data_IF_607475120595
#
_entry.id   IF_607475120595
#
_cell.length_a   1.000
_cell.length_b   1.000
_cell.length_c   1.000
_cell.angle_alpha   90.00
_cell.angle_beta   90.00
_cell.angle_gamma   90.00
#
_symmetry.space_group_name_H-M   'P 1'
#
loop_
_entity.id
_entity.type
_entity.pdbx_description
1 polymer ?
#
# COMPACT_ATOMS: atom_id res chain seq x y z
N UNK A 1 13.04 7.14 0.44
CA UNK A 1 14.30 6.75 0.01
C UNK A 1 15.26 5.76 0.79
N UNK A 2 15.92 6.38 2.25
CA UNK A 2 17.08 6.13 2.52
C UNK A 2 16.55 4.37 3.03
N UNK A 3 15.14 4.52 3.66
CA UNK A 3 14.78 2.94 3.94
C UNK A 3 15.00 2.11 3.14
N UNK A 4 14.19 2.15 2.08
CA UNK A 4 14.58 0.99 0.68
C UNK A 4 16.15 1.03 0.55
N UNK A 5 17.02 2.05 0.36
CA UNK A 5 18.24 1.49 0.25
C UNK A 5 19.01 1.01 1.18
N UNK A 6 18.78 1.17 2.39
CA UNK A 6 19.11 0.26 3.50
C UNK A 6 18.50 -1.45 3.69
N UNK A 7 17.42 -1.03 3.10
CA UNK A 7 17.05 -2.93 2.80
C UNK A 7 17.94 -3.96 2.02
N UNK A 8 17.94 -2.68 0.35
CA UNK A 8 18.57 -3.57 -0.47
C UNK A 8 19.88 -3.85 -0.09
N UNK A 9 20.69 -2.63 0.63
CA UNK A 9 21.86 -3.17 0.79
C UNK A 9 22.33 -4.13 1.90
N UNK A 10 21.32 -3.89 2.93
CA UNK A 10 21.15 -5.76 3.73
C UNK A 10 21.39 -6.79 2.85
N UNK A 11 20.62 -6.89 2.04
CA UNK A 11 19.99 -7.91 1.09
C UNK A 11 21.05 -8.21 -0.01
N UNK A 12 21.92 -7.59 0.25
CA UNK A 12 23.38 -7.17 -1.20
C UNK A 12 24.49 -7.51 -0.31
N UNK A 13 24.25 -7.13 0.97
CA UNK A 13 25.45 -7.85 2.15
C UNK A 13 25.11 -9.28 1.89
N UNK A 14 23.59 -9.67 2.62
CA UNK A 14 23.56 -10.89 2.65
C UNK A 14 23.79 -11.94 1.38
N UNK A 15 23.59 -11.48 0.13
CA UNK A 15 23.96 -12.29 -1.12
C UNK A 15 25.17 -12.37 -1.44
N UNK A 16 26.31 -11.30 -1.01
CA UNK A 16 27.45 -11.30 -0.92
C UNK A 16 28.55 -12.29 -0.26
N UNK A 17 27.64 -12.14 1.23
CA UNK A 17 28.63 -13.11 2.57
C UNK A 17 28.17 -14.46 2.31
N UNK A 18 26.44 -14.78 2.26
CA UNK A 18 26.43 -16.02 2.12
C UNK A 18 26.59 -16.98 0.51
N UNK A 19 26.79 -16.37 -0.52
CA UNK A 19 26.38 -16.92 -2.13
C UNK A 19 27.63 -16.40 -2.40
N UNK A 20 28.81 -15.79 -1.76
CA UNK A 20 30.08 -15.23 -2.53
C UNK A 20 29.87 -14.33 -3.67
N UNK A 21 28.77 -13.74 -4.29
CA UNK A 21 28.73 -12.70 -5.34
C UNK A 21 28.82 -11.71 -4.92
N UNK A 22 30.05 -11.65 -5.98
CA UNK A 22 31.22 -10.27 -6.08
C UNK A 22 30.98 -9.02 -6.82
N UNK A 23 29.51 -9.30 -8.16
CA UNK A 23 29.29 -8.16 -8.68
C UNK A 23 27.61 -8.31 -8.69
N UNK A 24 26.95 -7.20 -8.05
CA UNK A 24 25.81 -7.27 -7.88
C UNK A 24 25.78 -5.68 -7.78
N UNK A 25 24.36 -5.69 -9.06
CA UNK A 25 23.97 -3.72 -9.26
C UNK A 25 22.67 -3.85 -8.76
N UNK A 26 22.18 -2.75 -7.89
CA UNK A 26 21.67 -2.49 -7.66
C UNK A 26 21.11 -1.31 -8.54
N UNK A 27 19.26 -0.71 -8.12
CA UNK A 27 18.37 -0.84 -9.03
C UNK A 27 18.54 0.88 -8.82
N UNK A 28 18.31 1.81 -9.58
CA UNK A 28 18.35 3.48 -9.52
C UNK A 28 17.00 3.38 -8.94
N UNK A 29 17.10 4.52 -7.72
CA UNK A 29 16.12 4.71 -6.89
C UNK A 29 15.42 6.27 -7.32
N UNK A 30 15.05 6.83 -8.15
CA UNK A 30 14.33 8.47 -8.73
C UNK A 30 13.32 8.27 -7.42
N UNK A 31 13.16 9.61 -6.57
CA UNK A 31 12.33 10.11 -6.21
C UNK A 31 11.44 10.89 -6.49
N UNK A 32 10.30 10.59 -6.75
CA UNK A 32 9.04 11.27 -7.00
C UNK A 32 7.80 11.44 -6.21
N UNK A 33 7.81 12.36 -5.66
CA UNK A 33 6.69 12.26 -4.29
C UNK A 33 5.44 12.41 -4.74
N UNK A 34 4.14 11.92 -3.89
CA UNK A 34 2.45 11.66 -4.28
C UNK A 34 2.36 13.41 -4.32
N UNK A 35 1.59 13.30 -5.54
CA UNK A 35 0.66 14.81 -5.69
C UNK A 35 -0.85 14.54 -5.06
N UNK A 36 -1.23 15.76 -4.91
CA UNK A 36 -3.00 16.19 -4.41
C UNK A 36 -2.99 17.42 -5.38
N UNK A 37 -3.83 17.27 -5.64
CA UNK A 37 -5.38 18.68 -5.91
C UNK A 37 -5.05 19.33 -5.49
N UNK A 38 -4.21 20.38 -5.53
CA UNK A 38 -3.87 21.75 -4.42
C UNK A 38 -5.71 22.33 -4.03
N UNK A 39 -6.20 22.86 -5.52
CA UNK A 39 -7.47 23.35 -5.31
C UNK A 39 -8.54 22.71 -4.48
N UNK A 40 -8.71 21.66 -4.54
CA UNK A 40 -9.24 21.37 -3.30
C UNK A 40 -9.10 21.33 -2.14
N UNK A 41 -8.16 22.04 -1.54
CA UNK A 41 -8.20 22.72 0.06
C UNK A 41 -8.26 24.17 -0.04
N UNK A 42 -8.61 25.08 -1.30
CA UNK A 42 -8.72 26.39 -1.43
C UNK A 42 -10.27 26.61 -0.43
N UNK A 43 -10.42 26.95 0.61
CA UNK A 43 -12.03 27.27 1.70
C UNK A 43 -11.50 29.00 1.64
N UNK A 44 -13.17 29.09 1.13
CA UNK A 44 -13.21 30.45 1.41
C UNK A 44 -13.45 30.57 3.24
N UNK A 45 -13.55 32.34 3.67
CA UNK A 45 -14.19 32.78 4.49
C UNK A 45 -15.09 32.25 5.03
N UNK A 46 -15.92 32.38 4.26
CA UNK A 46 -17.53 32.17 4.04
C UNK A 46 -17.90 30.31 4.55
N UNK A 47 -16.67 29.77 4.14
CA UNK A 47 -17.16 28.34 4.27
C UNK A 47 -16.34 27.83 5.56
N UNK A 48 -15.54 28.73 6.00
CA UNK A 48 -15.05 28.37 7.48
C UNK A 48 -15.95 28.92 8.34
N UNK A 49 -16.31 30.04 8.10
CA UNK A 49 -17.61 30.30 9.07
C UNK A 49 -18.96 29.32 9.30
N UNK A 50 -19.52 29.08 7.87
CA UNK A 50 -20.25 28.18 8.40
C UNK A 50 -19.93 26.51 8.53
N UNK A 51 -18.54 26.55 8.45
CA UNK A 51 -17.99 24.94 9.18
C UNK A 51 -18.00 25.31 10.98
N UNK A 52 -17.73 26.57 11.17
CA UNK A 52 -17.50 27.01 12.76
C UNK A 52 -18.85 26.72 13.30
N UNK A 53 -19.71 27.63 12.65
CA UNK A 53 -21.15 27.45 12.94
C UNK A 53 -22.40 26.08 13.26
N UNK A 54 -21.55 25.47 12.01
CA UNK A 54 -22.11 23.97 11.78
C UNK A 54 -21.88 23.26 12.98
N UNK A 55 -20.38 23.36 13.61
CA UNK A 55 -19.64 22.52 14.58
C UNK A 55 -20.11 23.19 15.75
N UNK A 56 -20.69 24.19 16.14
CA UNK A 56 -20.95 24.71 17.22
C UNK A 56 -19.25 25.63 18.17
N UNK A 57 -18.52 26.13 17.15
CA UNK A 57 -17.58 26.79 17.06
C UNK A 57 -17.54 28.01 17.51
N UNK A 58 -17.15 28.29 18.51
CA UNK A 58 -16.95 29.96 18.37
C UNK A 58 -15.23 30.81 17.76
N UNK A 59 -15.91 31.82 16.98
CA UNK A 59 -14.87 32.71 16.17
C UNK A 59 -13.23 32.66 17.60
N UNK A 60 -13.43 32.78 18.45
CA UNK A 60 -12.40 33.13 19.43
C UNK A 60 -11.78 31.25 19.64
N UNK A 61 -12.43 30.58 19.19
CA UNK A 61 -11.80 29.23 19.70
C UNK A 61 -10.68 28.51 18.66
N UNK A 62 -10.17 28.26 19.04
CA UNK A 62 -8.66 27.62 18.27
C UNK A 62 -8.85 26.28 17.83
N UNK A 63 -9.15 25.80 16.92
CA UNK A 63 -8.93 24.52 16.18
C UNK A 63 -7.94 23.71 15.36
N UNK A 64 -8.11 22.38 16.75
CA UNK A 64 -6.54 21.94 16.22
C UNK A 64 -6.89 20.63 15.48
N UNK A 65 -6.23 20.02 13.92
CA UNK A 65 -7.21 19.37 13.07
C UNK A 65 -6.03 18.14 13.38
N UNK A 66 -6.64 16.43 13.28
CA UNK A 66 -5.88 15.40 13.33
C UNK A 66 -7.01 14.69 12.11
N UNK A 67 -6.20 14.60 11.23
CA UNK A 67 -6.78 13.56 9.63
C UNK A 67 -6.31 12.61 9.79
N UNK A 68 -7.27 11.07 9.92
CA UNK A 68 -6.79 9.87 9.02
C UNK A 68 -7.01 8.96 9.61
N UNK A 69 -7.01 7.65 9.68
CA UNK A 69 -7.51 6.57 10.77
C UNK A 69 -7.33 6.79 11.92
N UNK A 70 -7.79 6.58 13.01
CA UNK A 70 -8.27 6.49 14.36
C UNK A 70 -7.83 5.10 14.74
N UNK A 71 -6.22 5.02 14.82
CA UNK A 71 -5.37 3.48 15.49
C UNK A 71 -4.39 3.83 15.72
N UNK A 72 -4.61 3.86 17.20
CA UNK A 72 -3.01 4.14 17.93
C UNK A 72 -1.88 3.09 17.68
N UNK A 73 -2.05 1.69 17.14
CA UNK A 73 -1.12 0.51 17.09
C UNK A 73 -0.99 0.59 15.48
N UNK A 74 -1.82 1.67 14.53
CA UNK A 74 -1.58 1.13 13.29
C UNK A 74 -1.26 2.03 12.04
N UNK A 75 -1.47 3.73 12.93
CA UNK A 75 -1.68 4.78 12.30
C UNK A 75 -0.25 5.81 13.07
N UNK A 76 -0.82 6.34 14.29
CA UNK A 76 -0.67 7.30 15.37
C UNK A 76 -0.96 7.26 16.82
N UNK A 77 0.00 6.93 17.65
CA UNK A 77 -0.57 6.78 18.90
C UNK A 77 -1.09 7.87 19.34
N UNK A 78 -2.00 8.76 19.90
CA UNK A 78 -2.71 10.00 19.94
C UNK A 78 -2.04 10.58 21.56
N UNK A 79 -1.55 9.87 22.90
CA UNK A 79 -1.27 10.50 23.51
C UNK A 79 -0.19 11.43 24.10
N UNK A 80 0.37 11.33 22.80
CA UNK A 80 1.49 12.92 23.52
C UNK A 80 1.00 14.04 22.39
N UNK A 81 0.06 13.86 21.25
CA UNK A 81 -0.87 15.06 21.45
C UNK A 81 -1.87 15.25 22.32
N UNK A 82 -2.43 14.66 22.70
CA UNK A 82 -3.38 14.89 24.15
C UNK A 82 -2.79 15.67 25.45
N UNK A 83 -1.67 14.98 25.92
CA UNK A 83 -1.01 15.54 27.03
C UNK A 83 -0.42 17.09 26.84
N UNK A 84 0.31 17.38 25.06
CA UNK A 84 0.79 18.38 24.80
C UNK A 84 -0.49 19.62 24.49
N UNK A 85 -1.86 18.96 24.26
CA UNK A 85 -2.61 20.47 24.39
C UNK A 85 -3.31 20.05 25.38
N UNK A 86 -2.78 19.68 26.06
CA UNK A 86 -3.88 19.57 27.78
C UNK A 86 -2.99 20.99 28.46
N UNK A 87 -1.29 20.42 28.63
CA UNK A 87 -0.48 21.60 29.16
C UNK A 87 -0.37 22.77 28.05
N UNK A 88 -0.53 22.80 26.81
CA UNK A 88 -0.77 24.37 26.07
C UNK A 88 -1.69 24.89 26.89
N UNK A 89 -3.22 24.13 26.85
CA UNK A 89 -4.37 24.94 26.93
C UNK A 89 -4.46 25.55 28.52
N UNK A 90 -3.62 24.93 29.47
CA UNK A 90 -3.33 25.03 30.55
C UNK A 90 -2.19 25.83 30.79
N UNK A 91 -1.33 26.10 30.02
CA UNK A 91 -0.11 27.51 29.76
C UNK A 91 -1.21 29.12 29.45
N UNK A 92 -1.83 28.59 28.15
CA UNK A 92 -2.11 29.79 27.46
C UNK A 92 -3.39 30.48 27.99
N UNK A 93 -4.31 29.50 28.71
CA UNK A 93 -5.61 29.66 28.52
C UNK A 93 -6.87 30.10 27.50
N UNK A 94 -6.40 29.36 26.78
CA UNK A 94 -7.36 29.90 25.47
C UNK A 94 -8.37 28.52 24.94
N UNK A 95 -9.35 29.15 24.65
CA UNK A 95 -10.16 28.02 24.41
C UNK A 95 -9.87 27.28 22.94
N UNK A 96 -9.48 25.99 23.44
CA UNK A 96 -9.30 25.02 21.64
C UNK A 96 -10.09 23.58 21.58
N UNK A 97 -11.04 23.44 20.67
CA UNK A 97 -11.19 22.04 19.93
C UNK A 97 -10.26 21.37 19.30
N UNK A 98 -10.21 20.32 19.74
CA UNK A 98 -9.67 18.96 19.00
C UNK A 98 -10.86 18.43 17.82
N UNK A 99 -10.64 18.35 16.47
CA UNK A 99 -11.03 17.87 15.40
C UNK A 99 -9.89 16.26 15.04
N UNK A 100 -11.27 14.92 15.58
CA UNK A 100 -10.33 14.16 14.99
C UNK A 100 -11.35 13.61 14.02
N UNK A 101 -10.80 13.91 12.83
CA UNK A 101 -11.31 13.46 11.51
C UNK A 101 -10.94 12.05 11.03
N UNK A 102 -12.04 10.94 11.17
CA UNK A 102 -11.13 10.25 10.76
C UNK A 102 -12.07 8.50 11.08
N UNK A 103 -11.65 7.42 11.06
CA UNK A 103 -12.86 6.32 11.64
C UNK A 103 -11.88 5.30 12.33
N UNK A 104 -12.56 4.67 13.46
CA UNK A 104 -11.94 3.76 14.23
C UNK A 104 -12.21 2.66 13.60
N UNK A 105 -11.37 1.15 13.69
CA UNK A 105 -11.77 0.14 12.54
C UNK A 105 -12.95 -0.45 13.60
N UNK A 106 -13.43 -0.69 14.83
CA UNK A 106 -13.96 -1.00 15.70
C UNK A 106 -14.22 -0.54 17.02
N UNK A 107 -15.03 -0.76 17.50
CA UNK A 107 -15.40 -0.01 19.03
C UNK A 107 -14.96 -0.31 20.40
N UNK A 108 -14.05 -1.44 20.68
CA UNK A 108 -12.81 -1.23 21.22
C UNK A 108 -11.68 -0.13 21.16
N UNK A 109 -11.35 0.19 20.01
CA UNK A 109 -10.64 1.39 19.62
C UNK A 109 -11.06 3.09 20.06
N UNK A 110 -12.47 2.88 19.40
CA UNK A 110 -12.77 3.99 19.62
C UNK A 110 -13.11 4.20 20.90
N UNK A 111 -13.20 3.25 22.11
CA UNK A 111 -13.39 3.55 23.72
C UNK A 111 -12.03 3.92 24.30
N UNK A 112 -11.24 3.13 23.39
CA UNK A 112 -9.47 3.43 23.98
C UNK A 112 -9.27 4.87 23.79
N UNK A 113 -10.01 5.57 22.41
CA UNK A 113 -9.53 7.30 22.51
C UNK A 113 -10.13 7.84 23.52
N UNK A 114 -11.75 7.26 23.03
CA UNK A 114 -12.49 7.99 24.50
C UNK A 114 -12.04 8.08 26.18
N UNK A 115 -11.42 7.01 26.23
CA UNK A 115 -10.55 6.91 27.81
C UNK A 115 -9.29 7.98 27.84
N UNK A 116 -8.78 7.64 26.78
CA UNK A 116 -7.34 8.21 26.69
C UNK A 116 -7.78 10.33 26.54
N UNK A 117 -8.48 10.86 25.90
CA UNK A 117 -8.95 11.72 25.41
C UNK A 117 -9.43 12.31 27.31
N UNK A 118 -10.45 11.56 28.12
CA UNK A 118 -10.88 11.66 29.01
C UNK A 118 -9.84 12.17 30.39
N UNK A 119 -8.87 11.44 30.00
CA UNK A 119 -7.46 10.64 31.05
C UNK A 119 -6.51 11.91 30.76
N UNK A 120 -6.13 12.17 29.62
CA UNK A 120 -5.06 13.20 29.27
C UNK A 120 -5.26 14.30 28.44
N UNK A 121 -6.49 14.60 28.13
CA UNK A 121 -6.67 15.96 27.32
C UNK A 121 -7.99 16.45 28.32
N UNK A 122 -8.40 16.88 29.30
CA UNK A 122 -9.75 16.66 29.60
C UNK A 122 -9.96 18.36 29.16
N UNK A 123 -9.45 18.91 29.63
CA UNK A 123 -10.03 20.57 29.36
C UNK A 123 -10.39 20.77 27.98
N UNK A 124 -10.06 19.67 26.75
CA UNK A 124 -10.39 20.32 26.04
C UNK A 124 -11.07 19.65 25.06
N UNK A 125 -12.76 19.99 24.28
CA UNK A 125 -13.57 19.83 23.98
C UNK A 125 -12.85 19.20 22.57
N UNK A 126 -13.43 18.23 22.09
CA UNK A 126 -13.43 16.54 21.16
C UNK A 126 -14.27 16.29 20.79
N UNK A 127 -14.22 16.54 19.34
CA UNK A 127 -14.92 16.50 18.03
C UNK A 127 -14.89 14.95 16.95
N UNK A 128 -15.52 14.39 17.12
CA UNK A 128 -15.19 13.32 15.93
C UNK A 128 -15.86 13.45 14.60
N UNK A 129 -15.41 13.34 13.63
CA UNK A 129 -15.90 13.69 12.43
C UNK A 129 -15.90 12.04 11.73
N UNK A 130 -16.48 12.14 10.65
CA UNK A 130 -15.96 10.56 10.29
C UNK A 130 -15.48 10.51 8.49
N UNK A 131 -14.00 10.69 8.49
CA UNK A 131 -13.70 11.03 7.47
C UNK A 131 -13.14 10.15 5.81
N UNK A 132 -14.68 9.30 6.16
CA UNK A 132 -14.73 8.66 5.21
C UNK A 132 -16.08 9.53 4.40
N UNK A 133 -16.55 10.50 5.02
CA UNK A 133 -17.58 11.23 4.19
C UNK A 133 -16.92 12.51 3.83
N UNK A 134 -17.61 13.03 2.53
CA UNK A 134 -16.49 14.38 1.83
C UNK A 134 -16.98 15.35 2.85
N UNK A 135 -18.40 15.74 2.70
CA UNK A 135 -18.76 17.32 3.69
C UNK A 135 -17.92 16.98 5.14
N UNK A 136 -17.39 15.85 6.10
CA UNK A 136 -17.32 15.77 7.65
C UNK A 136 -15.74 16.57 7.22
N UNK A 137 -15.08 16.09 6.27
CA UNK A 137 -13.54 15.92 5.54
C UNK A 137 -13.92 17.78 5.64
N UNK A 138 -14.40 18.11 4.47
CA UNK A 138 -14.18 19.43 3.79
C UNK A 138 -14.79 20.29 5.14
N UNK A 139 -15.82 20.49 6.25
CA UNK A 139 -16.00 21.20 7.57
C UNK A 139 -15.06 20.67 8.32
N UNK A 140 -13.87 19.74 8.66
CA UNK A 140 -12.60 19.75 9.41
C UNK A 140 -11.70 20.29 8.83
N UNK A 141 -11.40 20.52 7.40
CA UNK A 141 -10.12 21.30 7.19
C UNK A 141 -10.53 22.83 6.71
N UNK A 142 -11.62 23.70 6.78
CA UNK A 142 -12.31 24.40 6.50
C UNK A 142 -12.33 25.52 7.78
N UNK A 143 -12.63 24.50 8.89
CA UNK A 143 -12.52 25.32 10.03
C UNK A 143 -11.22 25.02 10.89
N UNK A 144 -10.33 24.70 10.96
CA UNK A 144 -9.09 24.34 11.43
C UNK A 144 -8.30 25.57 11.79
N UNK A 145 -7.61 25.77 12.24
CA UNK A 145 -6.00 26.98 12.54
C UNK A 145 -4.59 25.83 12.70
N UNK A 146 -4.59 24.68 12.94
CA UNK A 146 -3.66 24.16 13.13
C UNK A 146 -3.25 22.71 12.85
N UNK A 147 -3.00 22.03 12.16
CA UNK A 147 -2.97 20.73 11.84
C UNK A 147 -1.67 19.91 12.63
N UNK A 148 -2.37 19.08 13.15
CA UNK A 148 -1.08 18.32 13.86
C UNK A 148 -1.43 16.39 13.61
N UNK A 149 -0.39 16.08 12.91
CA UNK A 149 -0.31 14.39 13.44
C UNK A 149 1.14 13.84 13.68
N UNK A 150 0.99 13.11 14.62
CA UNK A 150 2.50 12.85 15.67
C UNK A 150 2.33 11.46 15.20
N UNK A 151 2.62 11.08 14.65
CA UNK A 151 2.56 9.45 13.78
C UNK A 151 4.23 9.09 14.28
N UNK A 152 4.13 8.04 14.98
CA UNK A 152 5.45 7.52 15.34
C UNK A 152 5.35 5.56 14.76
N UNK A 153 4.22 5.69 13.95
CA UNK A 153 4.26 4.10 13.08
C UNK A 153 5.54 3.93 12.10
N UNK A 154 6.17 2.43 11.35
CA UNK A 154 7.07 2.00 10.92
C UNK A 154 6.46 2.32 9.58
N UNK A 155 4.64 2.04 9.35
CA UNK A 155 4.00 2.03 8.23
C UNK A 155 3.98 3.34 7.54
N UNK A 156 4.67 4.68 8.40
CA UNK A 156 4.26 5.70 6.88
C UNK A 156 5.89 6.43 6.91
N UNK A 157 5.16 6.21 5.50
CA UNK A 157 5.97 6.50 4.62
C UNK A 157 6.50 8.20 3.39
N UNK A 158 5.70 8.74 3.34
CA UNK A 158 5.10 9.68 2.41
C UNK A 158 4.51 10.97 4.06
N UNK A 159 3.36 10.27 4.21
CA UNK A 159 2.65 11.50 4.58
C UNK A 159 1.94 12.56 3.71
N UNK A 160 0.64 11.91 3.15
CA UNK A 160 0.01 12.88 2.21
C UNK A 160 -0.66 14.22 2.83
N UNK A 161 -1.20 13.75 4.18
CA UNK A 161 -2.42 14.46 5.32
C UNK A 161 -1.68 15.79 5.78
N UNK A 162 0.21 15.52 6.10
CA UNK A 162 0.57 17.55 6.11
C UNK A 162 0.88 17.78 4.76
N UNK A 163 0.65 17.49 3.85
CA UNK A 163 0.27 18.31 2.20
C UNK A 163 -1.17 18.66 2.26
N UNK A 164 -1.66 18.05 2.36
CA UNK A 164 -3.45 18.50 2.41
C UNK A 164 -3.50 19.82 3.25
N UNK A 165 -3.12 19.81 4.64
CA UNK A 165 -3.10 20.60 5.48
C UNK A 165 -2.54 22.19 5.45
N UNK A 166 -1.08 22.02 4.40
CA UNK A 166 -0.25 22.70 4.13
C UNK A 166 -0.96 23.38 2.53
N UNK A 167 -1.81 22.63 2.07
CA UNK A 167 -2.80 22.92 0.80
C UNK A 167 -3.91 23.77 1.59
N UNK A 168 -4.17 23.51 2.16
CA UNK A 168 -5.46 24.16 3.30
C UNK A 168 -5.06 25.93 4.00
N UNK A 169 -3.32 25.60 3.88
CA UNK A 169 -2.98 27.15 4.39
C UNK A 169 -2.78 26.96 5.85
N UNK A 170 -2.52 25.63 6.64
CA UNK A 170 -2.72 25.57 7.86
C UNK A 170 -0.97 25.39 8.92
N UNK A 171 -0.53 25.62 9.29
CA UNK A 171 0.70 25.20 9.93
C UNK A 171 0.16 24.19 10.81
N UNK A 172 1.46 23.51 10.34
CA UNK A 172 1.59 21.90 10.84
C UNK A 172 2.10 21.05 11.35
N UNK A 173 1.67 20.60 12.50
CA UNK A 173 2.51 19.93 14.16
C UNK A 173 2.78 19.20 13.84
N UNK A 174 4.22 18.04 13.29
CA UNK A 174 4.30 16.77 12.94
C UNK A 174 5.47 16.43 13.60
N UNK A 175 5.60 15.27 13.43
CA UNK A 175 6.74 13.88 14.30
C UNK A 175 7.76 14.43 13.24
N UNK A 176 9.07 14.48 13.60
CA UNK A 176 10.39 14.30 12.71
C UNK A 176 10.64 13.21 12.55
N UNK A 177 9.72 12.54 11.77
CA UNK A 177 9.23 10.84 10.96
C UNK A 177 9.73 10.91 9.97
N UNK A 178 10.31 9.52 9.33
CA UNK A 178 10.17 10.29 7.51
C UNK A 178 10.30 10.61 6.71
N UNK A 179 8.78 10.25 6.33
CA UNK A 179 8.49 11.05 4.53
C UNK A 179 8.20 12.70 5.22
N UNK A 180 7.97 12.69 6.71
CA UNK A 180 7.58 14.24 6.83
C UNK A 180 8.74 15.50 7.36
N UNK A 181 9.74 14.79 7.31
CA UNK A 181 11.23 15.31 7.55
C UNK A 181 11.50 15.74 5.99
N UNK A 182 10.94 15.16 4.65
CA UNK A 182 11.46 15.72 3.47
C UNK A 182 10.09 16.50 2.82
N UNK A 183 8.58 16.32 3.48
CA UNK A 183 7.78 16.90 2.70
C UNK A 183 7.55 18.50 4.19
N UNK A 184 8.11 18.58 5.19
CA UNK A 184 7.65 19.32 5.48
C UNK A 184 8.74 20.29 6.29
N UNK A 185 9.06 21.63 6.10
CA UNK A 185 10.26 22.65 6.44
C UNK A 185 10.16 22.90 7.85
N UNK A 186 10.88 22.70 9.35
CA UNK A 186 10.70 22.97 10.13
C UNK A 186 11.08 24.36 10.40
N UNK A 187 10.17 25.85 11.66
CA UNK A 187 10.00 26.83 11.55
C UNK A 187 9.09 27.27 10.20
N UNK A 188 9.22 26.75 9.21
CA UNK A 188 9.06 27.25 8.44
C UNK A 188 7.50 27.47 7.92
N UNK A 189 7.27 26.04 7.41
CA UNK A 189 5.52 25.29 7.38
C UNK A 189 5.17 25.02 8.72
N UNK A 190 6.00 24.75 9.41
CA UNK A 190 5.27 24.39 11.01
C UNK A 190 6.35 23.80 11.89
N UNK A 191 5.90 23.00 12.50
CA UNK A 191 7.06 22.29 13.67
C UNK A 191 7.14 21.14 13.57
N UNK A 192 8.44 20.30 13.31
CA UNK A 192 8.92 19.37 13.66
C UNK A 192 9.10 18.73 15.08
N UNK A 193 8.47 18.03 15.20
CA UNK A 193 8.74 17.25 16.97
C UNK A 193 9.51 16.17 16.80
N UNK A 194 10.84 16.49 17.56
CA UNK A 194 11.68 15.29 18.08
C UNK A 194 10.93 14.24 18.12
N UNK A 195 11.50 13.34 17.74
CA UNK A 195 11.51 11.46 18.12
C UNK A 195 12.42 10.91 18.40
N UNK A 196 11.98 9.85 19.04
CA UNK A 196 13.44 9.20 20.25
C UNK A 196 13.09 7.48 19.52
N UNK A 197 13.88 6.73 18.98
CA UNK A 197 13.34 5.12 19.05
C UNK A 197 15.14 4.29 19.66
N UNK A 198 14.71 3.08 19.39
CA UNK A 198 15.78 2.61 20.32
C UNK A 198 16.97 2.02 19.61
N UNK A 199 17.68 2.23 19.71
CA UNK A 199 18.96 1.65 18.75
C UNK A 199 19.07 0.27 17.80
N UNK A 200 18.92 0.30 16.70
CA UNK A 200 19.59 -0.67 16.04
C UNK A 200 20.39 -2.23 16.77
N UNK A 201 19.53 -3.20 16.64
CA UNK A 201 19.64 -4.29 17.39
C UNK A 201 19.08 -4.41 18.54
N UNK A 202 18.13 -4.00 18.88
CA UNK A 202 17.50 -3.70 20.07
C UNK A 202 15.91 -4.58 19.77
N UNK A 203 15.57 -4.47 18.76
CA UNK A 203 14.55 -5.04 18.30
C UNK A 203 14.12 -5.94 17.26
N UNK A 204 15.66 -6.99 17.46
CA UNK A 204 15.62 -8.85 17.06
C UNK A 204 13.99 -9.36 17.24
N UNK A 205 13.97 -9.41 18.62
CA UNK A 205 13.18 -9.74 19.04
C UNK A 205 11.80 -9.78 18.49
N UNK A 206 11.03 -8.65 18.02
CA UNK A 206 10.37 -7.92 17.32
C UNK A 206 10.22 -8.67 16.09
N UNK A 207 11.85 -8.43 14.96
CA UNK A 207 11.47 -9.08 14.10
C UNK A 207 11.54 -10.69 13.97
N UNK A 208 11.91 -11.20 15.02
CA UNK A 208 12.05 -13.10 14.23
C UNK A 208 11.04 -13.10 15.12
N UNK A 209 9.84 -12.61 15.94
CA UNK A 209 8.70 -13.11 16.02
C UNK A 209 7.60 -12.87 15.23
N UNK A 210 7.55 -11.82 14.04
CA UNK A 210 7.07 -11.60 12.68
C UNK A 210 7.49 -12.60 11.86
N UNK A 211 9.16 -13.03 11.75
CA UNK A 211 9.36 -13.33 10.78
C UNK A 211 8.76 -15.55 11.00
N UNK A 212 8.64 -15.79 12.51
CA UNK A 212 8.29 -16.93 12.52
C UNK A 212 6.68 -17.09 12.41
N UNK A 213 6.09 -15.93 11.75
CA UNK A 213 4.92 -15.57 11.68
C UNK A 213 3.82 -15.84 13.29
N UNK A 214 4.29 -15.62 14.40
CA UNK A 214 3.87 -15.51 15.64
C UNK A 214 3.00 -14.31 15.82
N UNK A 215 3.65 -12.88 15.52
CA UNK A 215 2.59 -11.99 15.55
C UNK A 215 2.41 -11.13 13.67
N UNK A 216 1.32 -10.84 13.41
CA UNK A 216 1.03 -10.33 12.41
C UNK A 216 1.51 -9.13 11.74
N UNK A 217 1.64 -8.15 10.87
CA UNK A 217 1.90 -7.11 10.71
C UNK A 217 1.41 -6.00 11.31
N UNK A 218 -0.28 -5.88 11.90
CA UNK A 218 -0.03 -5.30 12.57
C UNK A 218 0.33 -5.32 14.13
N UNK A 219 0.48 -6.22 14.90
CA UNK A 219 0.81 -6.81 15.61
C UNK A 219 2.20 -6.35 16.03
N UNK A 220 2.75 -6.57 15.07
CA UNK A 220 4.40 -5.88 14.90
C UNK A 220 4.94 -4.66 14.71
N UNK A 221 3.94 -3.83 13.66
CA UNK A 221 3.89 -2.64 13.73
C UNK A 221 3.57 -1.88 15.35
N UNK A 222 2.60 -2.20 15.82
CA UNK A 222 1.77 -1.83 17.19
C UNK A 222 2.75 -2.02 18.35
N UNK A 223 3.52 -3.16 18.24
CA UNK A 223 4.87 -2.79 19.50
C UNK A 223 5.95 -2.78 19.01
N UNK A 224 6.27 -2.17 17.60
CA UNK A 224 7.20 -1.20 17.25
C UNK A 224 7.16 0.25 17.45
N UNK A 225 5.92 0.76 17.14
CA UNK A 225 5.69 2.11 17.57
C UNK A 225 5.25 2.65 18.68
N UNK A 226 4.80 1.54 19.56
CA UNK A 226 4.34 1.44 20.87
C UNK A 226 6.44 1.81 21.95
N UNK A 227 7.53 1.78 21.07
CA UNK A 227 8.50 2.00 22.03
C UNK A 227 9.54 2.99 21.05
N UNK A 228 8.61 3.73 20.18
CA UNK A 228 8.74 5.02 19.71
C UNK A 228 8.53 6.38 20.79
N UNK A 229 8.87 7.22 20.67
CA UNK A 229 8.63 8.54 21.82
C UNK A 229 8.60 9.66 20.84
N UNK A 230 7.56 10.25 21.10
CA UNK A 230 7.58 12.20 20.27
C UNK A 230 7.57 13.02 21.73
N UNK A 231 8.37 13.95 21.64
CA UNK A 231 8.75 14.43 22.71
C UNK A 231 7.54 15.78 22.66
N UNK A 232 6.94 15.70 23.76
CA UNK A 232 5.92 16.30 24.27
C UNK A 232 5.66 17.53 25.02
N UNK A 233 7.20 17.67 25.47
CA UNK A 233 7.56 19.21 25.52
C UNK A 233 7.61 20.11 24.75
N UNK A 234 8.40 19.00 24.02
CA UNK A 234 8.00 20.25 22.31
C UNK A 234 7.62 20.02 21.29
N UNK A 235 6.37 19.49 21.79
CA UNK A 235 4.57 19.46 21.14
C UNK A 235 4.19 20.73 21.56
N UNK A 236 3.96 20.50 23.03
CA UNK A 236 3.18 21.80 24.16
C UNK A 236 3.67 22.96 23.34
N UNK A 237 5.26 23.31 23.22
CA UNK A 237 6.10 24.81 22.74
C UNK A 237 5.17 24.81 21.65
N UNK A 238 5.47 23.95 20.72
CA UNK A 238 4.94 24.43 19.56
C UNK A 238 3.20 25.05 19.39
N UNK A 239 2.29 23.89 19.86
CA UNK A 239 1.18 24.55 19.80
C UNK A 239 1.42 26.15 20.65
N UNK A 240 1.31 26.29 21.71
CA UNK A 240 1.95 27.50 22.80
C UNK A 240 1.77 28.53 21.50
N UNK A 241 3.18 28.64 21.11
CA UNK A 241 4.00 29.48 19.83
C UNK A 241 2.96 29.30 19.09
N UNK A 242 1.68 28.74 18.37
CA UNK A 242 0.68 28.98 17.41
C UNK A 242 -0.44 29.49 17.85
N UNK A 243 -0.92 28.96 19.07
CA UNK A 243 -2.38 29.74 19.84
C UNK A 243 -1.59 31.20 20.21
N UNK A 244 -0.49 31.63 20.67
CA UNK A 244 -0.36 32.94 20.81
C UNK A 244 -0.06 33.56 19.66
N UNK A 245 -0.24 33.26 18.96
CA UNK A 245 0.39 34.31 17.80
C UNK A 245 -0.35 33.90 16.38
N UNK A 246 -1.51 34.58 16.36
CA UNK A 246 -2.10 34.55 14.84
C UNK A 246 -1.02 34.82 13.64
N UNK A 247 -0.23 35.98 13.69
CA UNK A 247 0.76 35.77 12.96
C UNK A 247 1.38 34.88 11.93
N UNK A 248 1.99 34.14 12.82
CA UNK A 248 2.80 33.41 13.00
C UNK A 248 2.09 31.56 12.45
N UNK A 249 0.75 31.81 12.91
CA UNK A 249 -0.06 30.46 12.02
C UNK A 249 -0.09 31.18 10.63
N UNK A 250 -0.39 32.52 10.03
CA UNK A 250 -0.70 32.74 8.91
C UNK A 250 0.77 32.32 7.99
N UNK A 251 1.49 33.16 8.80
CA UNK A 251 2.76 33.20 7.96
C UNK A 251 3.42 31.61 7.54
N UNK A 252 3.49 30.63 8.54
CA UNK A 252 3.20 29.30 8.38
C UNK A 252 2.70 28.56 7.35
N UNK A 253 1.14 28.86 7.52
CA UNK A 253 0.36 28.36 6.92
C UNK A 253 0.39 28.91 5.21
N UNK A 254 0.71 30.27 4.88
CA UNK A 254 0.90 30.77 3.29
C UNK A 254 2.15 29.99 3.05
N UNK A 255 3.05 29.99 3.92
CA UNK A 255 4.59 29.16 3.32
C UNK A 255 4.38 27.75 3.10
N UNK A 256 3.27 27.33 3.88
CA UNK A 256 3.07 25.65 3.63
C UNK A 256 2.19 25.42 2.41
N UNK A 257 0.95 26.27 2.35
CA UNK A 257 0.62 26.58 1.01
C UNK A 257 1.27 26.66 -0.57
N UNK A 258 2.09 27.68 -0.39
CA UNK A 258 2.88 27.93 -1.44
C UNK A 258 3.82 26.26 -1.66
N UNK A 259 4.30 26.03 -1.20
CA UNK A 259 4.99 24.91 -0.87
C UNK A 259 4.20 23.34 -1.52
N UNK A 260 3.25 23.25 -0.63
CA UNK A 260 2.07 22.22 -1.74
C UNK A 260 1.77 22.59 -3.04
N UNK A 261 1.50 23.70 -3.83
CA UNK A 261 1.08 24.16 -4.92
C UNK A 261 2.37 23.85 -5.68
N UNK A 262 3.55 24.01 -5.38
CA UNK A 262 4.96 24.13 -6.43
C UNK A 262 5.58 23.15 -6.02
N UNK A 263 5.88 22.03 -5.40
CA UNK A 263 6.20 20.75 -5.36
C UNK A 263 5.30 19.78 -4.95
N UNK A 264 3.87 19.38 -4.82
CA UNK A 264 2.92 18.65 -4.60
C UNK A 264 1.95 18.41 -5.35
N UNK A 265 1.65 19.35 -6.35
CA UNK A 265 0.23 19.35 -6.80
C UNK A 265 0.75 18.51 -8.07
N UNK A 266 -0.60 17.71 -8.36
CA UNK A 266 -0.11 16.80 -9.44
C UNK A 266 0.05 17.10 -11.04
N UNK A 267 -0.47 18.49 -11.44
CA UNK A 267 0.52 19.00 -12.27
C UNK A 267 1.69 18.99 -12.68
N UNK A 268 2.34 18.37 -11.58
CA UNK A 268 3.89 19.16 -11.27
C UNK A 268 4.32 17.88 -10.93
N UNK A 269 4.01 17.04 -10.40
CA UNK A 269 3.97 15.55 -9.98
C UNK A 269 4.17 14.88 -11.42
N UNK A 270 3.17 15.15 -12.49
CA UNK A 270 2.84 14.24 -13.48
C UNK A 270 3.93 14.38 -14.56
N UNK A 271 4.60 15.31 -14.46
CA UNK A 271 5.50 15.98 -15.20
C UNK A 271 7.29 15.28 -14.81
N UNK A 272 7.49 14.99 -13.55
CA UNK A 272 8.88 14.24 -13.38
C UNK A 272 8.21 12.42 -13.32
N UNK A 273 6.74 12.39 -13.85
CA UNK A 273 6.76 10.64 -14.55
C UNK A 273 7.09 10.55 -15.85
N UNK A 274 6.61 11.88 -16.60
CA UNK A 274 6.79 12.09 -18.09
C UNK A 274 8.03 12.06 -18.22
N UNK A 275 9.27 12.49 -17.58
CA UNK A 275 10.00 12.74 -17.71
C UNK A 275 11.10 11.35 -17.51
N UNK A 276 10.81 10.88 -16.61
CA UNK A 276 11.11 9.63 -16.10
C UNK A 276 11.23 8.29 -17.46
N UNK A 277 9.82 7.99 -17.50
CA UNK A 277 9.37 7.40 -18.68
C UNK A 277 9.99 7.53 -19.66
N UNK A 278 10.32 9.16 -20.25
CA UNK A 278 10.78 9.52 -21.96
C UNK A 278 12.45 9.06 -21.45
N UNK A 279 13.03 9.36 -20.57
CA UNK A 279 14.21 8.61 -19.90
C UNK A 279 14.25 6.95 -20.02
N UNK A 280 13.26 6.41 -19.69
CA UNK A 280 13.25 4.79 -19.55
C UNK A 280 12.76 4.44 -21.43
N UNK A 281 12.38 5.28 -21.65
CA UNK A 281 12.11 4.75 -23.20
C UNK A 281 13.15 4.81 -23.81
N UNK A 282 14.46 5.96 -23.67
CA UNK A 282 15.71 5.97 -24.50
C UNK A 282 16.67 4.79 -24.26
N UNK A 283 16.57 4.60 -22.91
CA UNK A 283 17.39 3.46 -22.04
C UNK A 283 16.66 2.02 -23.04
N UNK A 284 15.32 1.59 -23.06
CA UNK A 284 14.94 0.87 -24.20
C UNK A 284 15.07 0.52 -25.20
N UNK A 285 15.43 1.77 -26.09
CA UNK A 285 15.48 1.82 -27.21
C UNK A 285 16.83 1.72 -27.90
N UNK A 286 18.05 2.18 -26.86
CA UNK A 286 18.93 1.71 -26.99
C UNK A 286 19.87 0.73 -26.40
N UNK A 287 19.14 -0.14 -25.60
CA UNK A 287 19.50 -1.40 -25.02
C UNK A 287 19.98 -2.27 -26.20
N UNK A 288 20.92 -2.69 -26.59
CA UNK A 288 21.83 -3.92 -27.52
C UNK A 288 21.39 -4.99 -27.26
N UNK A 289 21.19 -5.48 -26.01
CA UNK A 289 20.82 -6.64 -25.57
C UNK A 289 19.11 -7.24 -25.32
N UNK A 290 18.44 -7.49 -26.41
CA UNK A 290 17.08 -7.91 -25.53
C UNK A 290 17.66 -8.93 -24.57
N UNK A 291 17.15 -8.47 -23.22
CA UNK A 291 16.82 -9.14 -21.75
C UNK A 291 16.24 -10.91 -22.33
N UNK A 292 16.79 -11.74 -21.78
CA UNK A 292 16.27 -12.98 -22.25
C UNK A 292 15.14 -12.92 -21.51
N UNK A 293 14.02 -13.46 -21.58
CA UNK A 293 13.06 -13.50 -20.81
C UNK A 293 13.06 -14.80 -19.91
N UNK A 294 13.16 -14.41 -18.40
CA UNK A 294 13.04 -14.89 -17.34
C UNK A 294 12.49 -16.30 -17.61
N UNK A 295 12.54 -17.09 -17.45
CA UNK A 295 11.36 -18.74 -16.75
C UNK A 295 10.07 -18.33 -16.29
N UNK A 296 10.64 -17.18 -15.23
CA UNK A 296 9.84 -17.00 -14.11
C UNK A 296 9.11 -15.40 -14.53
N UNK A 297 8.61 -14.93 -14.10
CA UNK A 297 8.64 -13.41 -14.15
C UNK A 297 9.31 -13.10 -12.54
N UNK A 298 8.67 -14.02 -11.51
CA UNK A 298 8.80 -13.88 -10.27
C UNK A 298 9.99 -15.17 -9.32
N UNK A 299 11.42 -14.89 -9.10
CA UNK A 299 12.27 -15.97 -8.90
C UNK A 299 11.53 -16.87 -8.05
N UNK A 300 11.31 -16.81 -7.02
CA UNK A 300 10.50 -17.33 -5.87
C UNK A 300 9.17 -17.90 -5.89
N UNK A 301 8.74 -17.66 -7.29
CA UNK A 301 7.50 -18.46 -7.95
C UNK A 301 7.86 -19.08 -9.39
N UNK A 302 8.41 -20.35 -8.96
CA UNK A 302 9.04 -20.68 -10.38
C UNK A 302 7.84 -21.57 -11.66
N UNK A 303 7.72 -22.05 -12.06
CA UNK A 303 7.26 -22.59 -12.99
C UNK A 303 6.50 -23.78 -11.81
N UNK A 304 5.55 -24.42 -11.89
CA UNK A 304 5.14 -25.54 -11.12
C UNK A 304 5.82 -27.13 -11.57
N UNK A 305 5.63 -26.61 -12.87
CA UNK A 305 5.89 -28.23 -13.96
C UNK A 305 7.48 -28.23 -13.99
N UNK A 306 8.23 -26.85 -13.99
CA UNK A 306 9.49 -26.82 -14.17
C UNK A 306 10.02 -27.52 -12.41
N UNK A 307 9.65 -26.75 -11.32
CA UNK A 307 10.15 -27.00 -10.56
C UNK A 307 10.04 -28.22 -9.44
N UNK A 308 8.81 -29.34 -9.87
CA UNK A 308 8.40 -30.70 -10.18
C UNK A 308 8.65 -31.67 -11.35
N UNK A 309 9.36 -30.88 -12.05
CA UNK A 309 10.02 -31.88 -13.28
C UNK A 309 10.29 -33.25 -13.25
N UNK A 310 11.08 -33.62 -12.12
CA UNK A 310 11.80 -34.94 -11.92
C UNK A 310 10.68 -35.98 -10.42
N UNK A 311 9.04 -35.56 -10.85
CA UNK A 311 8.13 -36.18 -9.86
C UNK A 311 7.81 -36.98 -10.80
N UNK A 312 6.61 -36.57 -12.10
CA UNK A 312 6.62 -37.32 -12.87
C UNK A 312 7.23 -38.28 -13.46
N UNK A 313 6.92 -40.17 -14.10
CA UNK A 313 7.81 -40.85 -14.59
C UNK A 313 7.66 -40.19 -16.00
N UNK A 314 6.99 -39.21 -16.50
CA UNK A 314 7.16 -39.03 -18.18
C UNK A 314 6.34 -37.67 -17.97
N UNK A 315 6.50 -36.58 -18.90
CA UNK A 315 6.55 -35.35 -18.97
C UNK A 315 5.75 -35.28 -20.40
N UNK A 316 4.16 -34.40 -20.73
CA UNK A 316 3.67 -33.86 -21.85
C UNK A 316 4.33 -32.96 -22.70
N UNK A 317 5.06 -33.43 -23.81
CA UNK A 317 5.67 -32.60 -24.80
C UNK A 317 5.02 -32.68 -25.99
N UNK A 318 5.14 -31.71 -26.85
CA UNK A 318 4.38 -31.72 -28.25
C UNK A 318 4.73 -32.80 -28.99
N UNK A 319 5.96 -33.70 -28.98
CA UNK A 319 6.24 -34.73 -29.47
C UNK A 319 5.45 -35.58 -28.71
N UNK A 320 5.03 -35.55 -27.93
CA UNK A 320 4.06 -36.88 -26.95
C UNK A 320 2.95 -38.06 -27.52
N UNK A 321 2.95 -38.90 -28.23
CA UNK A 321 1.64 -39.59 -28.91
C UNK A 321 0.91 -39.67 -27.96
N UNK A 322 -0.28 -39.19 -28.52
CA UNK A 322 -1.95 -39.43 -27.68
C UNK A 322 -2.85 -40.21 -28.69
N UNK A 323 -3.56 -40.82 -28.04
CA UNK A 323 -5.08 -41.19 -28.63
C UNK A 323 -6.24 -41.23 -27.89
N UNK A 324 -7.08 -41.32 -28.83
CA UNK A 324 -8.61 -41.21 -27.85
C UNK A 324 -9.01 -42.84 -27.07
N UNK A 325 -8.86 -42.86 -25.95
CA UNK A 325 -9.41 -44.22 -25.37
C UNK A 325 -11.16 -44.74 -26.01
N UNK A 326 -11.70 -44.40 -26.34
CA UNK A 326 -12.98 -44.58 -27.06
C UNK A 326 -12.96 -43.46 -28.23
N UNK A 327 -13.11 -44.61 -29.65
CA UNK A 327 -13.35 -43.99 -30.54
C UNK A 327 -14.26 -43.37 -31.04
N UNK A 328 -15.18 -42.80 -30.68
CA UNK A 328 -16.12 -41.85 -30.25
C UNK A 328 -16.41 -41.24 -30.03
N UNK A 329 -16.95 -39.76 -30.70
CA UNK A 329 -17.19 -38.30 -29.93
C UNK A 329 -18.16 -38.35 -28.96
N UNK A 330 -19.55 -39.05 -29.13
CA UNK A 330 -20.48 -38.58 -28.68
C UNK A 330 -20.29 -39.41 -26.86
N UNK A 331 -19.30 -40.77 -26.86
CA UNK A 331 -19.41 -40.83 -25.57
C UNK A 331 -18.11 -40.51 -25.31
N UNK A 332 -17.49 -39.62 -25.57
CA UNK A 332 -16.50 -38.61 -25.24
C UNK A 332 -16.65 -37.77 -24.41
N UNK A 333 -17.68 -37.27 -25.12
CA UNK A 333 -18.45 -35.96 -24.95
C UNK A 333 -19.25 -36.09 -23.68
N UNK A 334 -20.01 -37.38 -23.87
CA UNK A 334 -20.82 -37.37 -22.52
C UNK A 334 -20.21 -38.01 -21.62
N UNK A 335 -18.95 -38.58 -21.54
CA UNK A 335 -18.05 -38.88 -20.02
C UNK A 335 -17.57 -37.54 -20.13
N UNK A 336 -16.87 -36.31 -20.77
CA UNK A 336 -16.31 -35.60 -20.10
C UNK A 336 -17.16 -34.31 -19.34
N UNK A 337 -18.60 -34.54 -20.24
CA UNK A 337 -19.71 -33.74 -19.01
C UNK A 337 -20.25 -34.39 -17.43
N UNK A 338 -20.32 -35.90 -17.87
CA UNK A 338 -20.55 -36.36 -16.72
C UNK A 338 -19.29 -36.04 -15.52
N UNK A 339 -18.43 -36.18 -15.92
CA UNK A 339 -16.94 -35.93 -15.17
C UNK A 339 -17.14 -34.37 -14.84
N UNK A 340 -17.37 -33.92 -15.49
CA UNK A 340 -17.64 -32.22 -14.96
C UNK A 340 -18.63 -32.01 -13.96
N UNK A 341 -19.52 -32.69 -13.48
CA UNK A 341 -20.57 -32.70 -12.61
C UNK A 341 -19.97 -32.95 -11.47
N UNK A 342 -18.67 -34.05 -11.40
CA UNK A 342 -18.19 -34.25 -9.95
C UNK A 342 -17.48 -33.12 -9.29
N UNK A 343 -18.03 -32.24 -8.42
CA UNK A 343 -17.34 -30.80 -7.47
C UNK A 343 -15.39 -30.93 -7.59
N UNK A 344 -14.92 -32.61 -7.37
CA UNK A 344 -13.83 -32.82 -7.59
C UNK A 344 -13.18 -32.19 -8.47
N UNK A 345 -13.60 -32.68 -9.93
CA UNK A 345 -13.21 -31.99 -11.34
C UNK A 345 -13.19 -31.00 -11.48
N UNK A 346 -14.03 -30.46 -11.06
CA UNK A 346 -14.70 -29.36 -11.60
C UNK A 346 -14.07 -28.07 -10.69
N UNK A 347 -13.85 -28.61 -9.40
CA UNK A 347 -12.75 -27.35 -8.91
C UNK A 347 -11.90 -26.65 -9.68
N UNK A 348 -11.17 -26.84 -10.92
CA UNK A 348 -10.70 -26.57 -11.58
C UNK A 348 -11.21 -26.29 -13.13
N UNK A 349 -12.06 -25.83 -13.04
CA UNK A 349 -12.78 -25.00 -14.09
C UNK A 349 -12.20 -24.34 -15.05
N UNK A 350 -11.25 -23.30 -14.05
CA UNK A 350 -10.58 -22.20 -14.58
C UNK A 350 -9.42 -22.36 -15.69
N UNK A 351 -9.07 -23.57 -15.65
CA UNK A 351 -7.84 -24.02 -16.14
C UNK A 351 -8.58 -25.22 -17.57
N UNK A 352 -9.50 -25.58 -17.62
CA UNK A 352 -10.07 -26.23 -18.60
C UNK A 352 -10.22 -25.72 -20.35
N UNK A 353 -10.27 -26.20 -21.33
CA UNK A 353 -10.34 -25.91 -22.61
C UNK A 353 -11.74 -25.45 -22.44
N UNK A 354 -12.30 -24.55 -23.35
CA UNK A 354 -14.12 -24.20 -23.58
C UNK A 354 -14.57 -25.70 -24.17
N UNK A 355 -16.01 -25.39 -24.57
CA UNK A 355 -16.73 -26.87 -25.40
C UNK A 355 -15.76 -26.61 -26.74
N UNK A 356 -16.24 -25.69 -26.93
CA UNK A 356 -15.31 -25.37 -28.39
C UNK A 356 -13.96 -26.54 -28.69
N UNK A 357 -13.24 -25.85 -28.05
CA UNK A 357 -11.50 -26.02 -28.00
C UNK A 357 -11.65 -28.21 -27.54
N UNK A 358 -12.44 -28.33 -26.53
CA UNK A 358 -12.65 -29.86 -26.18
C UNK A 358 -13.00 -30.22 -28.05
N UNK A 359 -13.64 -29.59 -28.29
CA UNK A 359 -14.70 -30.81 -29.57
C UNK A 359 -13.82 -30.34 -30.69
N UNK A 360 -12.38 -29.52 -31.04
CA UNK A 360 -11.56 -29.46 -31.62
C UNK A 360 -10.72 -30.59 -31.56
N UNK A 361 -10.66 -30.95 -30.21
CA UNK A 361 -9.38 -31.63 -29.43
C UNK A 361 -9.68 -33.08 -30.00
N UNK A 362 -11.11 -33.44 -29.72
CA UNK A 362 -11.86 -34.57 -29.93
C UNK A 362 -11.75 -35.14 -31.33
N UNK A 363 -12.21 -34.38 -32.03
CA UNK A 363 -12.46 -34.30 -33.68
C UNK A 363 -10.62 -34.18 -34.48
N UNK A 364 -9.70 -33.78 -33.93
CA UNK A 364 -8.26 -34.32 -34.00
C UNK A 364 -8.06 -35.89 -33.31
N UNK A 365 -8.33 -36.48 -32.16
CA UNK A 365 -8.22 -37.44 -31.56
C UNK A 365 -8.44 -38.35 -32.77
N UNK A 366 -10.33 -38.50 -33.41
CA UNK A 366 -10.78 -39.61 -34.20
C UNK A 366 -9.83 -39.71 -35.11
N UNK A 367 -8.80 -39.25 -35.73
CA UNK A 367 -7.64 -39.67 -36.90
C UNK A 367 -6.95 -40.37 -36.57
N UNK A 368 -7.09 -41.02 -34.88
CA UNK A 368 -6.06 -42.39 -34.41
C UNK A 368 -5.20 -41.18 -33.75
N UNK A 369 -3.87 -42.02 -33.15
CA UNK A 369 -2.96 -41.64 -32.38
C UNK A 369 -2.07 -40.96 -33.26
N UNK A 370 -1.87 -39.56 -32.81
CA UNK A 370 -0.77 -38.10 -32.97
C UNK A 370 0.01 -37.52 -32.18
N UNK A 371 1.05 -36.85 -32.49
CA UNK A 371 1.04 -35.93 -31.27
C UNK A 371 0.61 -35.07 -30.53
N UNK A 372 1.22 -34.61 -29.40
CA UNK A 372 0.25 -33.73 -28.97
C UNK A 372 -0.07 -32.40 -29.45
N UNK A 373 0.95 -31.82 -30.40
CA UNK A 373 0.84 -30.51 -31.12
C UNK A 373 0.19 -30.38 -31.80
N UNK A 374 -0.66 -31.58 -32.82
CA UNK A 374 -1.44 -32.00 -33.49
C UNK A 374 -2.87 -31.62 -33.26
N UNK A 375 -3.14 -31.99 -31.87
CA UNK A 375 -4.20 -32.09 -31.51
C UNK A 375 -5.03 -30.24 -31.24
N UNK A 376 -3.68 -29.15 -31.53
CA UNK A 376 -3.90 -28.23 -31.07
C UNK A 376 -4.08 -27.37 -32.04
N UNK A 377 -3.56 -27.80 -33.58
CA UNK A 377 -3.28 -26.87 -34.62
C UNK A 377 -4.28 -25.75 -34.99
N UNK A 378 -5.54 -26.18 -34.71
CA UNK A 378 -6.81 -26.09 -35.15
C UNK A 378 -7.59 -24.93 -34.23
N UNK A 379 -6.65 -24.57 -32.66
CA UNK A 379 -6.86 -23.49 -31.92
C UNK A 379 -6.19 -22.30 -32.33
N UNK A 380 -7.05 -21.43 -31.59
CA UNK A 380 -6.26 -19.95 -31.91
C UNK A 380 -4.83 -19.52 -31.26
N UNK A 381 -3.90 -18.90 -31.93
CA UNK A 381 -2.20 -18.94 -31.39
C UNK A 381 -1.98 -18.78 -30.12
N UNK A 382 -3.24 -17.65 -29.70
CA UNK A 382 -3.01 -17.78 -27.92
C UNK A 382 -3.48 -18.51 -27.07
N UNK A 383 -4.30 -19.48 -27.19
CA UNK A 383 -4.64 -20.93 -26.70
C UNK A 383 -3.87 -21.71 -26.93
N UNK A 384 -3.34 -21.92 -27.61
CA UNK A 384 -2.67 -23.22 -28.34
C UNK A 384 -1.87 -24.38 -27.28
N UNK A 385 -0.67 -22.99 -26.36
CA UNK A 385 -0.39 -23.72 -24.84
C UNK A 385 -0.88 -23.52 -23.73
N UNK A 386 -2.20 -22.70 -23.78
CA UNK A 386 -3.12 -23.45 -23.21
C UNK A 386 -3.84 -24.86 -23.23
N UNK A 387 -4.48 -25.46 -24.32
CA UNK A 387 -5.15 -26.18 -24.61
C UNK A 387 -4.16 -27.18 -24.75
N UNK A 388 -2.51 -27.28 -25.07
CA UNK A 388 -1.60 -28.28 -25.10
C UNK A 388 -1.36 -28.49 -23.72
N UNK A 389 -1.40 -27.95 -22.53
CA UNK A 389 -0.95 -28.51 -21.14
C UNK A 389 -2.40 -28.97 -20.64
N UNK A 390 -3.75 -28.63 -21.22
CA UNK A 390 -4.99 -29.16 -20.57
C UNK A 390 -4.95 -30.81 -21.32
N UNK A 391 -4.20 -30.96 -22.28
CA UNK A 391 -4.63 -32.44 -22.80
C UNK A 391 -4.15 -33.30 -21.47
N UNK A 392 -3.50 -33.15 -20.57
CA UNK A 392 -2.84 -34.11 -19.80
C UNK A 392 -4.25 -33.92 -18.87
N UNK A 393 -5.10 -33.15 -18.40
CA UNK A 393 -6.72 -33.25 -17.97
C UNK A 393 -7.28 -34.34 -18.43
N UNK A 394 -7.36 -34.08 -19.78
CA UNK A 394 -8.23 -35.29 -20.73
C UNK A 394 -7.57 -36.57 -20.24
N UNK A 395 -5.99 -36.47 -20.52
CA UNK A 395 -5.53 -38.04 -20.28
C UNK A 395 -6.30 -38.84 -18.30
N UNK A 396 -6.00 -37.47 -17.95
CA UNK A 396 -6.47 -37.91 -16.50
C UNK A 396 -8.04 -38.40 -16.47
N UNK A 397 -8.51 -37.53 -17.18
CA UNK A 397 -9.97 -37.92 -16.84
C UNK A 397 -10.44 -39.77 -17.95
N UNK A 398 -9.24 -39.98 -18.44
CA UNK A 398 -9.66 -41.33 -19.14
C UNK A 398 -9.84 -41.23 -20.68
N UNK A 399 -10.11 -40.11 -21.38
CA UNK A 399 -10.34 -39.17 -22.47
C UNK A 399 -9.51 -39.82 -23.58
N UNK A 400 -8.61 -39.46 -23.12
CA UNK A 400 -7.05 -39.59 -23.55
C UNK A 400 -6.42 -40.93 -23.40
N UNK A 401 -5.25 -41.24 -23.92
CA UNK A 401 -4.20 -42.14 -23.58
C UNK A 401 -2.86 -41.73 -24.24
N UNK A 402 -1.57 -41.80 -23.28
CA UNK A 402 -0.36 -41.81 -24.03
C UNK A 402 -0.18 -43.06 -25.14
N UNK A 403 0.24 -42.66 -25.70
CA UNK A 403 0.89 -44.01 -26.84
C UNK A 403 2.03 -44.60 -26.01
N UNK A 404 2.51 -45.59 -25.63
CA UNK A 404 3.88 -45.62 -24.93
C UNK A 404 4.31 -46.88 -26.37
N UNK A 405 5.23 -46.00 -26.82
CA UNK A 405 6.18 -46.88 -27.91
C UNK A 405 6.66 -48.56 -27.57
#
# INVERSE_FOLDING_TARGET
KNNVVNLLQSQADYLKDRLGITKLVLPQLPVIPLGIHTTDFDFSVEQKVLARDTLEISDNTLVVLFMGRLSFHAKAHPLAMYQALELAVQHTKKDVVLIECGWHANQSIAKSFSEAVRQACPSVRVLNLDGRKPDDRDLAWSCADVFCSLVDNIQETFGIVPIEAMAAGLPVVVSDWDGYKDTVRDGIDGFRIPTLMPQEGLGLDLANRHALKLDSYDVYCGLSCSLISVDIKATKNAFISLFDSPDLRRRMGDAGRKRAKENFDWEKIILEYEKLWSELNQVQKFSVKPMKPLFSSWPARLDPFYSFRKYPTNSLTPQTFLTLVENDLDSSLNTIKRHQELSMVNFAKVIFPTESEILIVLNAGLRGPRKAIEFVEDISEDRQLFVLRSLVWLVKLGILAEVVS
#
